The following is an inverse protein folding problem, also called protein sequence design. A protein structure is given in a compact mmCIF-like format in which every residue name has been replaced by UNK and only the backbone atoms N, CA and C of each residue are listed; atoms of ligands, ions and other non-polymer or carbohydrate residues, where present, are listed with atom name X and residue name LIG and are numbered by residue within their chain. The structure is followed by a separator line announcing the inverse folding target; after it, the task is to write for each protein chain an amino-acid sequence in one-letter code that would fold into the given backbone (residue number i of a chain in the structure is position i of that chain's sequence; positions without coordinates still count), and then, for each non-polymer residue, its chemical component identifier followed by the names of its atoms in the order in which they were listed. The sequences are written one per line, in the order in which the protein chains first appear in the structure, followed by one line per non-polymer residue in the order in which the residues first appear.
data_IF_995539226753
#
_entry.id   IF_995539226753
#
_cell.length_a   1.000
_cell.length_b   1.000
_cell.length_c   1.000
_cell.angle_alpha   90.00
_cell.angle_beta   90.00
_cell.angle_gamma   90.00
#
_symmetry.space_group_name_H-M   'P 1'
#
loop_
_entity.id
_entity.type
_entity.pdbx_description
1 polymer ?
#
# COMPACT_ATOMS: atom_id res chain seq x y z
N UNK A 1 -2.32 5.24 -27.96
CA UNK A 1 -2.10 3.55 -28.39
C UNK A 1 -2.81 2.78 -27.59
N UNK A 2 -3.84 2.10 -27.91
CA UNK A 2 -4.41 1.18 -26.70
C UNK A 2 -3.11 0.36 -26.16
N UNK A 3 -3.39 0.40 -24.92
CA UNK A 3 -2.44 -0.18 -23.93
C UNK A 3 -2.98 -2.08 -24.17
N UNK A 4 -2.35 -2.83 -24.33
CA UNK A 4 -2.98 -4.52 -24.79
C UNK A 4 -2.31 -5.04 -23.06
N UNK A 5 -3.66 -4.72 -22.39
CA UNK A 5 -3.66 -5.02 -21.31
C UNK A 5 -3.99 -6.43 -21.16
N UNK A 6 -2.42 -7.52 -20.86
CA UNK A 6 -2.75 -8.55 -20.54
C UNK A 6 -4.03 -9.10 -19.74
N UNK A 7 -5.36 -9.87 -19.65
CA UNK A 7 -5.39 -10.58 -18.86
C UNK A 7 -5.19 -11.08 -17.71
N UNK A 8 -5.55 -10.99 -15.98
CA UNK A 8 -4.94 -11.47 -14.70
C UNK A 8 -4.22 -12.80 -14.94
N UNK A 9 -5.56 -13.77 -15.30
CA UNK A 9 -5.60 -14.87 -15.43
C UNK A 9 -4.18 -15.38 -16.31
N UNK A 10 -3.55 -14.80 -17.35
CA UNK A 10 -2.72 -15.10 -18.44
C UNK A 10 -1.53 -14.68 -17.52
N UNK A 11 -1.17 -13.51 -16.55
CA UNK A 11 -0.28 -13.20 -16.03
C UNK A 11 0.04 -14.28 -14.99
N UNK A 12 -1.33 -14.84 -14.00
CA UNK A 12 -0.67 -15.07 -13.17
C UNK A 12 0.09 -16.53 -13.58
N UNK A 13 -0.87 -17.13 -14.58
CA UNK A 13 -0.28 -18.64 -15.10
C UNK A 13 0.93 -18.38 -15.53
N UNK A 14 1.44 -17.32 -15.95
CA UNK A 14 2.86 -17.25 -16.56
C UNK A 14 3.57 -17.16 -15.54
N UNK A 15 3.43 -16.62 -14.16
CA UNK A 15 4.31 -16.34 -13.36
C UNK A 15 4.39 -17.60 -12.32
N UNK A 16 3.61 -18.55 -12.13
CA UNK A 16 3.07 -19.71 -11.59
C UNK A 16 4.01 -20.71 -12.53
N UNK A 17 3.96 -21.06 -13.84
CA UNK A 17 4.95 -21.69 -14.63
C UNK A 17 5.98 -21.12 -14.38
N UNK A 18 6.52 -19.75 -14.71
CA UNK A 18 7.74 -19.77 -14.24
C UNK A 18 8.36 -19.87 -12.86
N UNK A 19 7.72 -19.88 -11.99
CA UNK A 19 8.32 -20.58 -10.29
C UNK A 19 8.58 -21.84 -10.65
N UNK A 20 7.38 -22.62 -11.41
CA UNK A 20 7.57 -24.38 -10.93
C UNK A 20 8.71 -24.26 -12.17
N UNK A 21 9.13 -24.12 -13.05
CA UNK A 21 9.95 -24.30 -14.29
C UNK A 21 11.63 -23.56 -13.83
N UNK A 22 11.80 -22.61 -12.99
CA UNK A 22 13.23 -21.73 -12.33
C UNK A 22 14.08 -22.75 -12.30
N UNK A 23 13.53 -24.15 -11.85
CA UNK A 23 14.51 -25.46 -11.29
C UNK A 23 15.39 -26.27 -12.24
N UNK A 24 14.34 -25.88 -13.09
CA UNK A 24 14.55 -26.98 -14.84
C UNK A 24 16.18 -26.23 -15.78
N UNK A 25 15.78 -24.77 -15.29
CA UNK A 25 17.11 -24.12 -16.23
C UNK A 25 18.05 -22.99 -15.33
N UNK A 26 19.44 -22.65 -16.14
CA UNK A 26 20.34 -22.76 -15.05
C UNK A 26 20.49 -21.33 -14.23
N UNK A 27 19.20 -20.12 -14.81
CA UNK A 27 19.29 -19.33 -14.75
C UNK A 27 17.65 -18.55 -14.69
N UNK A 28 17.59 -17.75 -13.87
CA UNK A 28 15.68 -17.40 -13.90
C UNK A 28 15.86 -16.50 -15.40
N UNK A 29 16.44 -16.02 -15.60
CA UNK A 29 16.57 -14.94 -17.25
C UNK A 29 16.06 -15.96 -18.12
N UNK A 30 17.00 -17.08 -17.94
CA UNK A 30 16.98 -18.04 -19.18
C UNK A 30 15.47 -19.29 -19.15
N UNK A 31 14.70 -19.02 -17.87
CA UNK A 31 13.45 -19.73 -17.76
C UNK A 31 12.45 -18.46 -18.29
N UNK A 32 12.65 -17.66 -17.88
CA UNK A 32 11.74 -16.13 -18.32
C UNK A 32 11.84 -16.06 -20.04
N UNK A 33 13.16 -16.22 -20.11
CA UNK A 33 13.67 -16.39 -22.19
C UNK A 33 12.93 -17.44 -22.87
N UNK A 34 12.46 -18.40 -21.96
CA UNK A 34 12.06 -19.49 -22.60
C UNK A 34 10.54 -19.61 -22.75
N UNK A 35 9.98 -19.04 -21.67
CA UNK A 35 8.43 -19.03 -20.96
C UNK A 35 7.72 -17.63 -21.69
N UNK A 36 8.51 -16.37 -21.96
CA UNK A 36 7.89 -15.50 -22.54
C UNK A 36 7.15 -15.55 -23.63
N UNK A 37 7.58 -16.14 -24.61
CA UNK A 37 6.88 -16.67 -26.26
C UNK A 37 5.98 -17.35 -26.46
N UNK A 38 6.24 -18.27 -25.02
CA UNK A 38 4.23 -19.34 -25.10
C UNK A 38 3.34 -18.56 -24.64
N UNK A 39 3.51 -17.14 -24.16
CA UNK A 39 2.10 -16.45 -23.37
C UNK A 39 2.27 -15.08 -24.72
N UNK A 40 3.02 -15.38 -25.47
CA UNK A 40 3.07 -14.18 -26.63
C UNK A 40 3.27 -12.45 -25.88
N UNK A 41 4.53 -12.82 -24.72
CA UNK A 41 4.95 -11.25 -24.14
C UNK A 41 6.24 -11.64 -24.17
N UNK A 42 6.52 -10.48 -23.94
CA UNK A 42 8.19 -9.96 -24.44
C UNK A 42 8.77 -10.37 -22.54
N UNK A 43 10.27 -10.57 -23.29
CA UNK A 43 10.35 -11.22 -21.34
C UNK A 43 11.04 -10.38 -20.19
N UNK A 44 10.82 -8.88 -20.69
CA UNK A 44 10.82 -7.85 -19.63
C UNK A 44 9.44 -8.06 -19.22
N UNK A 45 8.18 -7.86 -19.82
CA UNK A 45 7.09 -7.87 -19.42
C UNK A 45 6.91 -9.25 -18.49
N UNK A 46 7.31 -10.73 -18.79
CA UNK A 46 7.45 -11.50 -17.83
C UNK A 46 8.42 -11.30 -16.42
N UNK A 47 9.27 -10.75 -16.78
CA UNK A 47 10.17 -10.14 -15.34
C UNK A 47 9.37 -9.35 -14.86
N UNK A 48 8.62 -8.31 -15.24
CA UNK A 48 8.10 -7.21 -14.10
C UNK A 48 6.64 -8.05 -13.93
N UNK A 49 6.03 -8.68 -14.13
CA UNK A 49 4.85 -9.81 -13.18
C UNK A 49 5.47 -10.27 -12.15
N UNK A 50 6.65 -11.24 -12.24
CA UNK A 50 7.85 -11.78 -11.78
C UNK A 50 7.92 -11.26 -10.17
N UNK A 51 8.54 -9.80 -10.53
CA UNK A 51 8.89 -8.77 -9.53
C UNK A 51 7.63 -8.30 -8.22
N UNK A 52 6.53 -8.14 -9.33
CA UNK A 52 5.01 -7.71 -8.56
C UNK A 52 4.89 -8.90 -8.00
N UNK A 53 5.13 -10.04 -8.13
CA UNK A 53 4.62 -11.19 -7.55
C UNK A 53 5.29 -11.16 -6.48
N UNK A 54 6.45 -11.36 -6.31
CA UNK A 54 7.79 -11.27 -5.27
C UNK A 54 7.56 -10.31 -4.19
N UNK A 55 6.77 -8.99 -4.47
CA UNK A 55 6.55 -7.94 -3.79
C UNK A 55 5.12 -8.17 -3.10
N UNK A 56 3.87 -9.03 -3.98
CA UNK A 56 3.23 -9.04 -2.93
C UNK A 56 3.23 -10.44 -1.87
N UNK A 57 4.19 -11.02 -2.44
CA UNK A 57 4.51 -12.11 -1.67
C UNK A 57 5.58 -12.07 -0.37
N UNK A 58 5.89 -10.74 -0.31
CA UNK A 58 6.84 -10.52 0.62
C UNK A 58 5.65 -9.60 2.03
N UNK A 59 5.16 -10.03 3.22
CA UNK A 59 4.35 -9.84 3.72
C UNK A 59 4.88 -8.41 4.27
N UNK A 60 6.02 -7.55 4.65
CA UNK A 60 6.84 -6.43 5.19
C UNK A 60 6.06 -5.45 3.84
N UNK A 61 6.11 -5.38 2.68
CA UNK A 61 6.00 -4.32 1.53
C UNK A 61 4.26 -3.97 1.47
N UNK A 62 3.60 -5.37 1.57
CA UNK A 62 1.97 -5.23 1.88
C UNK A 62 1.59 -4.69 3.26
N UNK A 63 2.41 -5.27 4.63
CA UNK A 63 2.20 -4.23 5.79
C UNK A 63 2.52 -3.10 5.58
N UNK A 64 3.48 -2.54 4.86
CA UNK A 64 3.86 -1.02 4.76
C UNK A 64 3.20 -0.47 4.03
N UNK A 65 1.95 -0.73 3.06
CA UNK A 65 1.17 0.31 2.19
C UNK A 65 0.04 0.21 3.34
N UNK A 66 -0.52 -1.10 4.09
CA UNK A 66 -1.55 -1.47 5.28
C UNK A 66 -1.31 -0.33 6.25
N UNK A 67 -0.09 -0.17 6.77
CA UNK A 67 0.56 0.21 7.45
C UNK A 67 0.53 2.22 7.57
N UNK A 68 0.92 2.66 6.38
CA UNK A 68 0.87 3.75 6.15
C UNK A 68 -0.18 4.44 5.80
N UNK A 69 -1.25 3.75 5.34
CA UNK A 69 -3.02 4.25 5.68
C UNK A 69 -3.57 4.32 6.68
N UNK A 70 -2.94 3.52 7.76
CA UNK A 70 -3.50 3.35 9.07
C UNK A 70 -2.90 4.66 9.65
N UNK A 71 -1.70 5.32 9.74
CA UNK A 71 -1.14 5.86 9.84
C UNK A 71 -1.74 7.56 9.60
N UNK A 72 -1.98 7.65 8.40
CA UNK A 72 -2.62 8.16 8.19
C UNK A 72 -4.16 9.00 8.61
N UNK A 73 -4.92 7.71 8.76
CA UNK A 73 -5.88 7.42 9.16
C UNK A 73 -5.76 8.19 11.29
N UNK A 74 -4.82 7.49 12.14
CA UNK A 74 -4.28 8.00 13.25
C UNK A 74 -3.66 9.39 13.64
N UNK A 75 -3.70 9.93 12.51
CA UNK A 75 -2.66 11.07 12.64
C UNK A 75 -3.79 12.46 12.23
N UNK A 76 -4.45 12.00 11.45
CA UNK A 76 -6.47 12.71 11.52
C UNK A 76 -7.07 12.79 12.85
N UNK A 77 -7.17 11.83 13.20
CA UNK A 77 -7.97 11.27 13.96
C UNK A 77 -7.37 12.11 15.59
N UNK A 78 -5.62 11.92 15.96
CA UNK A 78 -4.98 12.78 16.80
C UNK A 78 -4.94 14.28 16.07
N UNK A 79 -5.10 14.96 15.12
CA UNK A 79 -5.60 16.20 15.17
C UNK A 79 -7.13 16.82 15.25
N UNK A 80 -8.13 15.90 15.13
CA UNK A 80 -9.07 16.21 15.07
C UNK A 80 -9.41 16.86 16.95
N UNK A 81 -9.02 15.22 17.57
CA UNK A 81 -8.87 15.30 18.72
C UNK A 81 -7.94 16.32 20.13
N UNK A 82 -6.84 16.63 19.10
CA UNK A 82 -6.52 17.85 19.53
C UNK A 82 -6.85 19.23 19.73
N UNK A 83 -7.71 19.40 18.59
CA UNK A 83 -8.64 20.43 18.13
C UNK A 83 -9.93 20.74 19.19
N UNK A 84 -10.94 19.81 19.18
CA UNK A 84 -11.70 19.45 20.36
C UNK A 84 -10.97 19.77 21.64
N UNK A 85 -9.89 19.20 22.00
CA UNK A 85 -9.02 19.56 23.11
C UNK A 85 -9.12 20.99 23.37
N UNK A 86 -8.61 21.86 22.62
CA UNK A 86 -8.11 23.37 22.31
C UNK A 86 -9.48 24.18 22.26
N UNK A 87 -10.72 23.62 22.18
CA UNK A 87 -11.79 24.12 21.93
C UNK A 87 -12.55 24.13 23.78
N UNK A 88 -12.52 22.85 23.94
CA UNK A 88 -12.66 22.60 25.11
C UNK A 88 -11.55 23.81 26.31
N UNK A 89 -10.42 23.61 26.36
CA UNK A 89 -9.30 24.65 27.28
C UNK A 89 -10.21 25.96 27.12
N UNK A 90 -10.06 26.28 25.56
CA UNK A 90 -10.47 27.77 25.25
C UNK A 90 -12.13 28.55 25.94
N UNK A 91 -13.00 27.27 26.25
CA UNK A 91 -14.16 27.40 26.67
C UNK A 91 -14.23 27.49 28.47
N UNK A 92 -13.17 26.49 28.61
CA UNK A 92 -13.28 26.17 30.28
C UNK A 92 -12.32 27.65 30.49
N UNK A 93 -11.30 27.97 29.74
CA UNK A 93 -10.87 29.78 30.25
C UNK A 93 -11.73 30.83 30.23
N UNK A 94 -12.72 30.97 29.76
CA UNK A 94 -13.80 31.91 29.06
C UNK A 94 -14.80 31.36 30.68
N UNK A 95 -15.40 30.67 30.85
CA UNK A 95 -16.07 30.11 31.93
C UNK A 95 -15.30 30.45 33.32
N UNK A 96 -14.15 30.34 33.13
CA UNK A 96 -13.53 30.82 34.84
C UNK A 96 -13.19 32.14 34.95
N UNK A 97 -12.75 32.98 33.37
CA UNK A 97 -12.35 34.10 33.51
C UNK A 97 -14.17 35.01 33.77
N UNK A 98 -15.19 34.48 33.19
CA UNK A 98 -16.92 35.09 33.69
C UNK A 98 -16.81 34.65 34.95
N UNK A 99 -16.69 33.57 35.79
CA UNK A 99 -16.85 33.80 37.07
C UNK A 99 -16.25 34.40 38.07
N UNK A 100 -14.47 34.73 37.79
CA UNK A 100 -14.01 36.17 38.52
C UNK A 100 -14.41 36.87 37.99
N UNK A 101 -15.68 37.43 37.45
CA UNK A 101 -16.16 38.78 37.30
C UNK A 101 -17.07 38.99 38.21
N UNK A 102 -18.22 38.26 38.42
CA UNK A 102 -19.00 38.16 39.36
C UNK A 102 -18.88 38.55 41.04
N UNK A 103 -19.08 40.05 40.98
CA UNK A 103 -19.47 40.64 42.99
C UNK A 103 -19.77 39.16 43.62
N UNK A 104 -19.67 38.94 44.75
CA UNK A 104 -20.44 38.06 45.54
C UNK A 104 -21.42 38.88 46.05
N UNK A 105 -22.52 38.44 45.77
CA UNK A 105 -24.54 38.64 46.47
C UNK A 105 -24.04 39.07 47.96
#
# INVERSE_FOLDING_TARGET
MKSKKYPTEVKKRAVELLIESQKDYPSLWAAIQAIAPKFGCTPETLRSWHQKHLAKQNPVTVSTESQAARIAELEREIRELKQANEIIRKAAAFFAQAEKGRKPK
#
